data_IF_551013359952
#
_entry.id   IF_551013359952
#
_cell.length_a   1.000
_cell.length_b   1.000
_cell.length_c   1.000
_cell.angle_alpha   90.00
_cell.angle_beta   90.00
_cell.angle_gamma   90.00
#
_symmetry.space_group_name_H-M   'P 1'
#
loop_
_entity.id
_entity.type
_entity.pdbx_description
1 polymer ?
#
# COMPACT_ATOMS: atom_id res chain seq x y z
N UNK A 1 -5.97 -5.03 13.88
CA UNK A 1 -4.41 -4.63 14.21
C UNK A 1 -4.30 -3.24 13.09
N UNK A 2 -3.92 -2.62 12.92
CA UNK A 2 -3.68 -1.32 11.28
C UNK A 2 -2.15 -1.21 11.51
N UNK A 3 -1.64 -1.41 10.86
CA UNK A 3 -0.56 -1.86 9.43
C UNK A 3 -0.04 -0.61 8.18
N UNK A 4 0.96 0.20 8.93
CA UNK A 4 1.15 1.16 7.26
C UNK A 4 2.33 0.55 7.12
N UNK A 5 2.42 0.26 5.33
CA UNK A 5 3.39 0.23 4.77
C UNK A 5 3.79 1.22 3.86
N UNK A 6 5.23 0.90 3.97
CA UNK A 6 6.09 1.93 3.26
C UNK A 6 6.99 1.37 2.37
N UNK A 7 7.35 1.74 0.81
CA UNK A 7 7.89 0.84 -0.43
C UNK A 7 9.38 2.23 -0.28
N UNK A 8 10.56 1.75 0.41
CA UNK A 8 11.49 2.53 0.58
C UNK A 8 12.54 2.04 -1.03
N UNK A 9 12.95 2.47 -1.57
CA UNK A 9 13.88 2.73 -2.81
C UNK A 9 14.97 2.96 -2.29
N UNK A 10 15.96 3.10 -1.59
CA UNK A 10 17.19 3.07 -0.64
C UNK A 10 17.81 4.41 -0.59
N UNK A 11 17.32 5.08 -1.05
CA UNK A 11 18.05 7.11 -1.57
C UNK A 11 17.23 7.26 -0.58
N UNK A 12 16.32 7.54 0.52
CA UNK A 12 15.53 7.72 1.23
C UNK A 12 16.25 7.84 2.70
N UNK A 13 16.32 8.88 3.71
CA UNK A 13 16.72 8.71 5.33
C UNK A 13 15.22 7.93 5.77
N UNK A 14 15.35 6.52 5.96
CA UNK A 14 14.33 5.89 6.61
C UNK A 14 14.12 6.15 7.82
N UNK A 15 15.45 6.38 8.58
CA UNK A 15 15.63 6.45 10.18
C UNK A 15 14.33 7.95 10.49
N UNK A 16 14.94 8.71 9.79
CA UNK A 16 14.15 10.00 9.82
C UNK A 16 12.67 10.33 9.66
N UNK A 17 12.52 9.42 8.82
CA UNK A 17 11.14 8.94 7.79
C UNK A 17 10.38 8.35 9.05
N UNK A 18 11.19 7.24 9.79
CA UNK A 18 10.60 6.33 10.74
C UNK A 18 9.92 7.28 12.08
N UNK A 19 11.27 8.24 12.54
CA UNK A 19 10.72 8.70 14.08
C UNK A 19 10.10 9.85 13.61
N UNK A 20 9.71 10.78 12.40
CA UNK A 20 8.69 11.44 11.92
C UNK A 20 6.92 10.79 12.14
N UNK A 21 7.28 9.33 11.60
CA UNK A 21 5.88 8.57 11.53
C UNK A 21 5.56 8.32 12.87
N UNK A 22 6.57 8.17 13.64
CA UNK A 22 6.25 7.73 14.94
C UNK A 22 5.83 8.95 16.16
N UNK A 23 6.34 9.89 15.89
CA UNK A 23 6.12 11.06 16.48
C UNK A 23 4.33 11.20 16.12
N UNK A 24 3.55 10.92 14.65
CA UNK A 24 2.33 11.58 13.89
C UNK A 24 1.67 10.15 14.67
N UNK A 25 2.30 9.02 14.33
CA UNK A 25 1.05 8.01 14.25
C UNK A 25 1.73 6.74 15.20
N UNK A 26 1.80 7.21 16.74
CA UNK A 26 2.45 6.37 17.70
C UNK A 26 2.33 4.87 17.71
N UNK A 27 0.48 4.59 17.24
CA UNK A 27 -0.74 3.20 17.70
C UNK A 27 -0.29 2.56 16.36
N UNK A 28 0.00 3.29 15.15
CA UNK A 28 0.39 2.41 13.96
C UNK A 28 1.79 2.14 14.07
N UNK A 29 1.67 0.53 13.60
CA UNK A 29 2.95 0.39 13.00
C UNK A 29 3.22 0.31 11.43
N UNK A 30 4.43 0.85 11.41
CA UNK A 30 5.07 0.58 10.27
C UNK A 30 5.87 -0.47 9.86
N UNK A 31 5.86 -1.02 8.36
CA UNK A 31 6.50 -2.00 7.94
C UNK A 31 6.91 -1.03 6.78
N UNK A 32 8.61 -1.30 6.76
CA UNK A 32 9.21 -0.69 5.32
C UNK A 32 9.49 -1.82 4.62
N UNK A 33 9.17 -1.89 3.53
CA UNK A 33 9.34 -2.82 2.48
C UNK A 33 10.57 -2.17 1.41
N UNK A 34 11.63 -3.14 1.48
CA UNK A 34 12.88 -2.49 0.68
C UNK A 34 12.64 -2.78 -1.08
N UNK A 35 12.55 -2.12 -2.19
CA UNK A 35 12.92 -2.46 -3.27
C UNK A 35 14.03 -2.40 -4.22
N UNK A 36 14.67 -3.19 -4.47
CA UNK A 36 15.38 -2.92 -5.84
C UNK A 36 14.63 -2.81 -6.95
N UNK A 37 14.85 -1.94 -7.96
CA UNK A 37 14.63 -1.69 -9.09
C UNK A 37 13.13 -0.81 -9.16
N UNK A 38 12.72 0.30 -8.36
CA UNK A 38 11.64 0.93 -8.21
C UNK A 38 10.54 0.52 -8.29
N UNK A 39 10.37 -0.73 -7.77
CA UNK A 39 8.74 -1.48 -8.07
C UNK A 39 8.34 -1.23 -6.46
N UNK A 40 6.57 -0.51 -6.75
CA UNK A 40 5.77 -0.91 -6.04
C UNK A 40 4.95 -2.02 -5.65
N UNK A 41 4.70 -2.65 -6.62
CA UNK A 41 3.82 -3.84 -6.77
C UNK A 41 4.11 -5.06 -6.06
N UNK A 42 5.25 -5.26 -6.54
CA UNK A 42 5.99 -6.42 -5.77
C UNK A 42 6.37 -6.78 -4.59
N UNK A 43 6.81 -5.98 -4.22
CA UNK A 43 7.33 -5.75 -2.85
C UNK A 43 5.84 -6.01 -1.66
N UNK A 44 5.06 -4.90 -2.25
CA UNK A 44 3.88 -5.00 -1.25
C UNK A 44 2.81 -6.29 -1.92
N UNK A 45 2.46 -7.12 -2.84
CA UNK A 45 2.54 -8.16 -3.32
C UNK A 45 2.52 -9.29 -2.42
N UNK A 46 4.07 -9.53 -2.31
CA UNK A 46 4.71 -10.87 -1.32
C UNK A 46 4.20 -10.18 0.23
N UNK A 47 4.47 -9.00 0.50
CA UNK A 47 3.85 -8.78 1.79
C UNK A 47 2.65 -9.41 2.01
N UNK A 48 1.73 -8.89 1.61
CA UNK A 48 0.15 -9.05 1.70
C UNK A 48 0.10 -10.80 1.31
N UNK A 49 0.21 -11.45 0.72
CA UNK A 49 1.13 -12.85 0.00
C UNK A 49 1.09 -13.51 2.01
N UNK A 50 2.33 -13.03 1.89
CA UNK A 50 2.74 -13.52 3.43
C UNK A 50 1.64 -13.39 4.50
N UNK A 51 1.14 -12.02 4.57
CA UNK A 51 0.31 -11.97 5.90
C UNK A 51 -1.01 -12.66 5.74
N UNK A 52 -1.91 -12.85 4.24
CA UNK A 52 -2.56 -13.64 4.00
C UNK A 52 -2.62 -15.05 4.18
N UNK A 53 -1.58 -15.89 4.01
CA UNK A 53 -0.74 -17.47 4.60
C UNK A 53 -1.33 -17.20 6.08
N UNK A 54 -0.88 -16.36 6.50
CA UNK A 54 -0.60 -16.80 8.48
C UNK A 54 -2.26 -16.17 8.88
N UNK A 55 -3.08 -15.38 8.19
CA UNK A 55 -4.13 -15.03 8.47
C UNK A 55 -5.24 -15.64 8.30
N UNK A 56 -5.14 -16.70 7.32
CA UNK A 56 -6.19 -17.52 6.46
C UNK A 56 -5.72 -19.39 7.82
N UNK A 57 -4.58 -19.22 8.64
CA UNK A 57 -4.72 -20.41 9.58
C UNK A 57 -5.69 -19.66 10.80
N UNK A 58 -5.82 -18.42 10.96
CA UNK A 58 -6.61 -17.90 12.23
C UNK A 58 -8.09 -17.20 11.58
N UNK A 59 -8.30 -17.23 10.31
CA UNK A 59 -9.70 -16.67 9.80
C UNK A 59 -9.55 -15.56 10.05
N UNK A 60 -8.49 -14.82 9.67
CA UNK A 60 -8.59 -13.35 9.64
C UNK A 60 -8.95 -12.49 8.29
N UNK A 61 -9.87 -11.20 8.58
CA UNK A 61 -10.01 -10.59 6.72
C UNK A 61 -8.79 -9.44 6.90
N UNK A 62 -8.44 -9.57 5.93
CA UNK A 62 -7.08 -7.92 5.64
C UNK A 62 -8.20 -7.32 5.06
N UNK A 63 -8.20 -5.50 5.41
CA UNK A 63 -8.50 -4.81 4.39
C UNK A 63 -7.71 -4.03 3.73
N UNK A 64 -7.11 -3.73 2.98
CA UNK A 64 -5.97 -2.95 1.97
C UNK A 64 -7.29 -1.78 2.11
N UNK A 65 -6.24 -0.91 1.87
CA UNK A 65 -6.98 0.72 1.56
C UNK A 65 -5.50 1.33 0.55
N UNK A 66 -6.35 1.71 -0.50
CA UNK A 66 -5.88 2.28 -1.36
C UNK A 66 -6.01 3.16 -1.70
N UNK A 67 -5.66 4.79 -2.16
CA UNK A 67 -5.51 6.06 -2.16
C UNK A 67 -5.67 5.98 -3.27
N UNK A 68 -6.95 6.55 -4.45
CA UNK A 68 -6.89 6.78 -5.57
C UNK A 68 -6.69 8.30 -6.29
N UNK A 69 -5.95 8.47 -7.09
CA UNK A 69 -5.91 10.36 -7.07
C UNK A 69 -6.51 10.66 -8.33
N UNK A 70 -7.51 11.22 -8.22
CA UNK A 70 -8.62 11.98 -8.92
C UNK A 70 -8.02 13.24 -9.51
N UNK A 71 -7.53 13.29 -10.96
CA UNK A 71 -7.21 14.60 -11.61
C UNK A 71 -8.63 14.79 -12.44
N UNK A 72 -8.59 16.06 -12.76
CA UNK A 72 -9.27 16.47 -13.77
C UNK A 72 -9.58 16.32 -14.97
N UNK A 73 -7.99 15.82 -15.67
CA UNK A 73 -8.21 15.41 -16.80
C UNK A 73 -7.87 14.15 -17.10
N UNK A 74 -9.01 12.78 -17.16
CA UNK A 74 -8.52 11.72 -17.44
C UNK A 74 -7.80 11.15 -18.30
N UNK A 75 -7.55 11.83 -18.87
CA UNK A 75 -5.72 10.95 -19.77
C UNK A 75 -4.61 11.39 -18.54
N UNK A 76 -4.36 12.12 -18.03
CA UNK A 76 -3.48 11.97 -16.53
C UNK A 76 -3.94 11.07 -15.85
N UNK A 77 -4.55 10.37 -15.26
CA UNK A 77 -5.34 9.28 -14.46
C UNK A 77 -4.84 8.12 -15.41
N UNK A 78 -4.87 7.86 -16.60
CA UNK A 78 -4.16 6.62 -17.27
C UNK A 78 -2.60 6.60 -17.39
N UNK A 79 -1.48 7.09 -16.87
CA UNK A 79 -0.48 7.15 -16.70
C UNK A 79 -0.62 7.13 -15.86
N UNK A 80 -0.65 7.76 -14.43
CA UNK A 80 -0.31 7.84 -12.90
C UNK A 80 -0.78 7.06 -12.42
N UNK A 81 -1.84 6.04 -12.20
CA UNK A 81 -2.56 5.44 -11.52
C UNK A 81 -2.79 3.51 -11.90
N UNK A 82 -1.83 3.53 -13.19
CA UNK A 82 -1.44 1.99 -13.37
C UNK A 82 -1.14 0.73 -12.00
N UNK A 83 -0.39 1.74 -11.19
CA UNK A 83 -0.19 0.64 -9.73
C UNK A 83 -0.89 0.50 -9.49
N UNK A 84 -2.30 0.96 -8.67
CA UNK A 84 -3.38 0.84 -8.04
C UNK A 84 -4.24 0.22 -8.90
N UNK A 85 -4.48 0.25 -10.53
CA UNK A 85 -5.47 -0.61 -11.03
C UNK A 85 -4.84 -2.11 -11.21
N UNK A 86 -3.15 -2.57 -11.29
CA UNK A 86 -2.53 -3.66 -11.44
C UNK A 86 -2.75 -4.46 -9.60
N UNK A 87 -2.65 -3.70 -8.89
CA UNK A 87 -2.64 -4.27 -7.21
C UNK A 87 -4.01 -4.18 -6.98
N UNK A 88 -5.04 -3.57 -7.43
CA UNK A 88 -6.43 -4.12 -6.96
C UNK A 88 -6.45 -5.59 -7.90
N UNK A 89 -6.44 -5.70 -9.15
CA UNK A 89 -6.42 -6.84 -10.34
C UNK A 89 -5.66 -7.97 -9.77
N UNK A 90 -4.84 -7.60 -8.53
CA UNK A 90 -4.38 -8.85 -8.20
C UNK A 90 -4.71 -9.29 -6.78
N UNK A 91 -5.48 -7.77 -5.71
CA UNK A 91 -5.80 -8.70 -4.93
C UNK A 91 -7.35 -8.84 -5.15
N UNK A 92 -7.81 -9.18 -5.63
CA UNK A 92 -9.77 -9.19 -6.08
C UNK A 92 -9.51 -10.80 -5.86
N UNK A 93 -8.22 -11.18 -6.68
CA UNK A 93 -8.47 -12.89 -6.86
C UNK A 93 -7.90 -13.95 -5.21
N UNK A 94 -7.15 -12.84 -4.15
CA UNK A 94 -7.28 -13.45 -3.05
C UNK A 94 -7.79 -13.85 -1.93
N UNK A 95 -8.35 -14.88 -1.37
CA UNK A 95 -8.86 -14.88 -0.55
C UNK A 95 -9.05 -14.16 0.66
N UNK A 96 -9.86 -13.66 1.19
CA UNK A 96 -9.89 -13.57 2.98
C UNK A 96 -9.48 -11.85 2.68
N UNK A 97 -9.41 -11.22 1.44
CA UNK A 97 -8.94 -9.70 1.59
C UNK A 97 -9.98 -8.91 0.63
N UNK A 98 -10.44 -7.92 1.68
CA UNK A 98 -11.02 -6.52 1.09
C UNK A 98 -10.35 -5.67 0.28
N UNK A 99 -10.80 -5.15 -0.69
CA UNK A 99 -10.27 -3.69 -1.23
C UNK A 99 -10.95 -2.61 -1.09
N UNK A 100 -10.37 -1.66 -0.13
CA UNK A 100 -10.80 -0.16 0.07
C UNK A 100 -10.28 0.93 -0.86
N UNK A 101 -11.23 1.63 -1.76
CA UNK A 101 -10.39 2.81 -2.54
C UNK A 101 -11.01 3.87 -2.18
N UNK A 102 -10.00 4.64 -1.46
CA UNK A 102 -10.17 6.17 -0.88
C UNK A 102 -9.74 7.18 -2.35
N UNK A 103 -11.04 7.74 -2.63
CA UNK A 103 -10.45 8.67 -4.11
C UNK A 103 -10.00 9.96 -2.94
N UNK A 104 -8.99 10.60 -3.80
CA UNK A 104 -7.98 11.76 -2.89
C UNK A 104 -7.87 12.52 -3.91
N UNK A 105 -8.67 13.67 -3.84
CA UNK A 105 -9.03 14.85 -4.88
C UNK A 105 -7.90 15.78 -4.40
N UNK A 106 -6.92 16.07 -5.30
CA UNK A 106 -6.25 16.81 -4.92
C UNK A 106 -6.61 18.02 -5.50
N UNK A 107 -6.76 18.93 -4.55
CA UNK A 107 -6.97 20.33 -4.40
C UNK A 107 -5.64 20.87 -4.94
N UNK A 108 -5.93 21.81 -5.80
CA UNK A 108 -5.36 23.19 -6.45
C UNK A 108 -4.44 23.76 -6.15
#
# INVERSE_FOLDING_TARGET
MSLAVHVSFGDEDEKAFQEKWKRHFPDVRLVILHSEYRSIIRPISRFIDKINRKANDQNYMITVVIPEFITKKRWHNLLHNQTSLRMKLYLIYQKNVNVCTIPFKLKK
#
